data_IF_735368647484
#
_entry.id   IF_735368647484
#
_cell.length_a   1.000
_cell.length_b   1.000
_cell.length_c   1.000
_cell.angle_alpha   90.00
_cell.angle_beta   90.00
_cell.angle_gamma   90.00
#
_symmetry.space_group_name_H-M   'P 1'
#
loop_
_entity.id
_entity.type
_entity.pdbx_description
1 polymer ?
#
# COMPACT_ATOMS: atom_id res chain seq x y z
N UNK A 1 -3.68 -12.64 12.20
CA UNK A 1 -3.76 -14.17 11.90
C UNK A 1 -4.43 -14.57 10.51
N UNK A 2 -5.84 -14.28 10.53
CA UNK A 2 -6.89 -14.60 9.51
C UNK A 2 -6.78 -13.89 8.22
N UNK A 3 -6.32 -12.46 8.48
CA UNK A 3 -6.28 -11.48 7.13
C UNK A 3 -4.69 -12.17 6.58
N UNK A 4 -3.36 -12.81 7.28
CA UNK A 4 -2.22 -13.22 6.66
C UNK A 4 -2.76 -14.83 5.64
N UNK A 5 -3.39 -15.43 6.53
CA UNK A 5 -3.61 -16.74 5.95
C UNK A 5 -4.70 -16.21 4.67
N UNK A 6 -5.60 -15.20 4.57
CA UNK A 6 -6.31 -15.25 3.62
C UNK A 6 -5.38 -14.21 2.30
N UNK A 7 -3.92 -14.04 2.74
CA UNK A 7 -3.01 -13.53 1.88
C UNK A 7 -2.33 -14.29 0.60
N UNK A 8 -2.25 -15.56 1.49
CA UNK A 8 -1.71 -16.74 1.04
C UNK A 8 -0.32 -16.82 1.50
N UNK A 9 -0.32 -16.44 2.66
CA UNK A 9 1.40 -16.67 2.91
C UNK A 9 1.57 -17.59 4.15
N UNK A 10 0.38 -18.76 3.81
CA UNK A 10 0.65 -20.54 4.87
C UNK A 10 1.13 -19.99 6.16
N UNK A 11 0.74 -18.74 6.67
CA UNK A 11 1.19 -18.51 8.21
C UNK A 11 -0.01 -19.28 8.97
N UNK A 12 0.44 -20.14 9.64
CA UNK A 12 -0.92 -21.02 10.71
C UNK A 12 -1.09 -20.48 11.99
N UNK A 13 0.13 -19.56 12.60
CA UNK A 13 0.12 -18.79 13.69
C UNK A 13 1.40 -17.60 14.03
N UNK A 14 1.14 -16.76 14.85
CA UNK A 14 2.32 -15.55 15.26
C UNK A 14 2.35 -15.85 16.71
N UNK A 15 3.91 -16.35 16.76
CA UNK A 15 4.40 -15.83 18.11
C UNK A 15 5.11 -15.08 18.16
N UNK A 16 4.83 -14.14 19.31
CA UNK A 16 6.03 -12.93 20.29
C UNK A 16 7.16 -13.63 21.05
N UNK A 17 8.33 -13.20 20.94
CA UNK A 17 9.40 -13.19 22.16
C UNK A 17 10.05 -12.37 22.81
N UNK A 18 9.23 -12.46 24.15
CA UNK A 18 9.44 -11.48 24.59
C UNK A 18 10.70 -11.32 25.13
N UNK A 19 11.75 -12.39 24.82
CA UNK A 19 13.01 -12.54 25.78
C UNK A 19 14.01 -11.50 24.79
N UNK A 20 13.73 -11.92 23.47
CA UNK A 20 14.72 -11.22 22.42
C UNK A 20 13.96 -9.83 22.26
N UNK A 21 12.77 -9.30 22.80
CA UNK A 21 12.25 -8.03 22.43
C UNK A 21 13.66 -7.72 23.62
N UNK A 22 13.80 -7.96 24.70
CA UNK A 22 14.71 -6.91 25.78
C UNK A 22 16.03 -7.19 25.64
N UNK A 23 16.62 -8.20 25.00
CA UNK A 23 17.45 -7.92 24.24
C UNK A 23 18.50 -7.40 23.25
N UNK A 24 17.68 -7.04 22.33
CA UNK A 24 18.13 -6.28 21.52
C UNK A 24 17.13 -4.72 20.79
N UNK A 25 16.03 -4.90 21.78
CA UNK A 25 14.92 -3.20 21.68
C UNK A 25 14.10 -3.52 20.64
N UNK A 26 14.38 -4.49 19.63
CA UNK A 26 13.35 -4.55 18.63
C UNK A 26 12.07 -5.92 18.67
N UNK A 27 11.16 -5.91 18.21
CA UNK A 27 10.06 -6.47 18.36
C UNK A 27 10.48 -7.91 17.53
N UNK A 28 10.57 -9.04 18.02
CA UNK A 28 11.34 -10.32 17.29
C UNK A 28 10.07 -11.18 17.12
N UNK A 29 9.12 -11.37 16.13
CA UNK A 29 7.92 -12.57 16.08
C UNK A 29 8.59 -13.90 15.38
N UNK A 30 8.15 -14.94 15.85
CA UNK A 30 8.30 -16.22 14.93
C UNK A 30 6.04 -15.81 14.13
N UNK A 31 6.37 -16.57 13.14
CA UNK A 31 5.56 -17.19 12.07
C UNK A 31 5.89 -18.75 12.06
N UNK A 32 4.52 -19.24 12.43
CA UNK A 32 4.56 -20.78 12.22
C UNK A 32 3.85 -21.05 10.65
N UNK A 33 4.28 -21.85 9.85
CA UNK A 33 3.75 -22.59 8.96
C UNK A 33 3.49 -24.24 8.70
N UNK A 34 2.53 -24.56 8.07
CA UNK A 34 2.01 -26.04 7.88
C UNK A 34 2.58 -26.22 6.61
N UNK A 35 3.09 -26.72 6.11
CA UNK A 35 3.44 -27.47 4.73
C UNK A 35 3.59 -28.69 4.51
N UNK A 36 2.47 -29.58 3.45
CA UNK A 36 2.48 -30.87 3.31
C UNK A 36 2.76 -31.73 5.20
N UNK A 37 2.26 -31.02 5.60
CA UNK A 37 2.21 -32.07 7.40
C UNK A 37 3.76 -31.90 8.12
N UNK A 38 4.31 -30.75 7.24
CA UNK A 38 5.71 -30.39 8.50
C UNK A 38 5.03 -29.38 8.82
N UNK A 39 5.69 -29.16 10.30
CA UNK A 39 5.75 -27.30 10.90
C UNK A 39 7.22 -26.69 10.92
N UNK A 40 6.76 -25.65 10.21
CA UNK A 40 7.78 -25.00 9.95
C UNK A 40 7.77 -23.65 10.85
N UNK A 41 9.02 -23.00 11.51
CA UNK A 41 9.03 -21.11 12.19
C UNK A 41 10.62 -20.74 11.70
N UNK A 42 9.66 -19.45 11.11
CA UNK A 42 10.67 -18.45 10.81
C UNK A 42 10.40 -17.33 11.51
N UNK A 43 11.91 -16.57 11.37
CA UNK A 43 11.79 -15.17 12.31
C UNK A 43 11.43 -14.33 11.92
N UNK A 44 11.14 -12.64 12.14
CA UNK A 44 10.64 -11.76 11.55
C UNK A 44 11.99 -11.45 10.60
N UNK A 45 12.94 -11.66 10.92
CA UNK A 45 14.14 -11.23 10.26
C UNK A 45 14.56 -12.31 9.00
N UNK A 46 14.36 -13.62 9.01
CA UNK A 46 14.25 -14.26 8.04
C UNK A 46 12.86 -14.17 6.82
N UNK A 47 11.58 -13.33 7.13
CA UNK A 47 10.51 -12.87 6.64
C UNK A 47 10.94 -11.97 4.97
N UNK A 48 10.24 -12.22 4.26
CA UNK A 48 10.35 -11.37 3.02
C UNK A 48 9.78 -9.86 3.67
N UNK A 49 10.08 -8.93 2.86
CA UNK A 49 10.15 -8.03 2.55
C UNK A 49 8.43 -7.37 2.94
N UNK A 50 8.04 -7.74 1.91
CA UNK A 50 6.71 -8.02 1.55
C UNK A 50 5.63 -8.88 2.44
N UNK A 51 5.68 -9.78 2.98
CA UNK A 51 5.57 -10.42 3.77
C UNK A 51 5.45 -9.43 5.27
N UNK A 52 6.74 -8.78 5.27
CA UNK A 52 6.43 -7.77 7.10
C UNK A 52 5.65 -6.67 6.26
N UNK A 53 6.03 -6.35 5.33
CA UNK A 53 4.88 -5.15 5.27
C UNK A 53 3.49 -5.27 4.97
N UNK A 54 3.06 -6.36 4.54
CA UNK A 54 2.03 -7.01 4.41
C UNK A 54 1.04 -6.84 6.06
N UNK A 55 1.88 -7.30 6.85
CA UNK A 55 1.87 -7.64 8.49
C UNK A 55 1.70 -6.17 9.00
N UNK A 56 2.34 -5.02 8.92
CA UNK A 56 2.42 -3.84 9.37
C UNK A 56 0.78 -3.10 8.70
N UNK A 57 0.85 -3.51 7.76
CA UNK A 57 -0.42 -2.81 6.89
C UNK A 57 -1.90 -3.50 8.04
N UNK A 58 -1.56 -4.89 7.79
CA UNK A 58 -2.55 -5.75 8.64
C UNK A 58 -2.89 -5.17 10.00
N UNK A 59 -2.06 -4.84 10.88
CA UNK A 59 -2.02 -4.08 12.14
C UNK A 59 -2.85 -2.61 11.93
N UNK A 60 -1.98 -1.37 11.18
CA UNK A 60 -3.29 -0.58 10.90
C UNK A 60 -4.55 -0.59 10.73
N UNK A 61 -4.85 -1.63 10.00
CA UNK A 61 -6.19 -1.69 9.60
C UNK A 61 -6.78 -2.37 10.50
N UNK A 62 -6.46 -3.17 11.60
CA UNK A 62 -7.25 -3.78 13.11
C UNK A 62 -7.50 -2.69 13.90
N UNK A 63 -6.31 -1.28 13.95
CA UNK A 63 -6.84 -0.39 14.51
C UNK A 63 -7.71 0.29 13.96
N UNK A 64 -7.70 0.66 12.99
CA UNK A 64 -9.06 1.43 12.02
C UNK A 64 -9.94 0.72 11.92
N UNK A 65 -10.49 -0.62 12.55
CA UNK A 65 -11.43 -1.15 12.19
C UNK A 65 -12.37 -0.99 13.65
N UNK A 66 -11.11 -0.52 14.81
CA UNK A 66 -11.62 -0.22 16.50
C UNK A 66 -11.87 1.10 16.23
N UNK A 67 -11.19 2.00 16.27
CA UNK A 67 -11.33 3.26 16.73
C UNK A 67 -11.03 3.79 14.92
N UNK A 68 -11.29 5.53 15.64
CA UNK A 68 -11.21 6.57 14.08
C UNK A 68 -9.70 7.13 14.34
N UNK A 69 -9.16 6.66 12.86
CA UNK A 69 -7.32 6.94 12.41
C UNK A 69 -7.67 7.41 11.52
N UNK A 70 -6.56 8.12 11.56
CA UNK A 70 -5.59 8.92 9.85
C UNK A 70 -4.40 8.22 10.00
N UNK A 71 -3.92 7.27 8.78
CA UNK A 71 -2.64 7.11 8.58
C UNK A 71 -2.48 7.56 7.70
N UNK A 72 -1.16 8.27 7.58
CA UNK A 72 -0.12 8.36 6.60
C UNK A 72 1.00 7.51 5.70
N UNK A 73 0.39 6.87 4.63
CA UNK A 73 1.77 5.96 4.13
C UNK A 73 2.70 6.76 3.08
N UNK A 74 4.36 6.83 3.12
CA UNK A 74 5.03 6.66 1.84
C UNK A 74 4.59 5.44 0.95
N UNK A 75 5.08 5.58 0.25
CA UNK A 75 4.95 4.50 -0.57
C UNK A 75 4.39 3.43 -0.59
N UNK A 76 2.90 3.42 -0.33
CA UNK A 76 2.38 2.55 0.71
C UNK A 76 2.40 0.52 0.29
N UNK A 77 2.10 1.09 -1.40
CA UNK A 77 2.82 -0.56 -2.39
C UNK A 77 4.15 -0.83 -2.06
N UNK A 78 5.51 -0.39 -1.36
CA UNK A 78 6.61 -0.83 -1.33
C UNK A 78 6.57 -2.47 -0.92
N UNK A 79 7.41 -2.92 -1.68
CA UNK A 79 7.49 -4.75 -1.30
C UNK A 79 6.36 -5.25 -1.42
N UNK A 80 5.39 -4.53 -1.69
CA UNK A 80 4.07 -5.57 -2.20
C UNK A 80 3.61 -5.64 -3.51
N UNK A 81 3.01 -7.11 -3.55
CA UNK A 81 2.23 -7.14 -4.82
C UNK A 81 1.05 -6.55 -4.82
N UNK A 82 0.62 -5.91 -5.78
CA UNK A 82 -0.21 -5.18 -6.30
C UNK A 82 -2.00 -5.74 -6.09
N UNK A 83 -2.17 -6.78 -5.66
CA UNK A 83 -3.30 -7.93 -5.33
C UNK A 83 -3.45 -7.67 -4.15
N UNK A 84 -2.18 -7.60 -3.38
CA UNK A 84 -1.86 -7.09 -1.83
C UNK A 84 -2.36 -5.70 -1.08
N UNK A 85 -2.18 -4.89 -2.05
CA UNK A 85 -2.59 -3.36 -1.97
C UNK A 85 -3.87 -3.20 -2.16
N UNK A 86 -4.40 -4.11 -3.12
CA UNK A 86 -5.59 -3.86 -3.70
C UNK A 86 -6.59 -4.40 -2.79
N UNK A 87 -6.15 -5.80 -1.84
CA UNK A 87 -6.72 -6.57 -0.92
C UNK A 87 -6.95 -5.16 0.44
N UNK A 88 -5.90 -4.92 0.61
CA UNK A 88 -6.13 -3.69 1.73
C UNK A 88 -7.02 -2.55 1.50
N UNK A 89 -6.73 -1.82 0.53
CA UNK A 89 -7.48 -0.67 -0.09
C UNK A 89 -9.00 -1.03 0.21
N UNK A 90 -9.65 -2.28 -0.29
CA UNK A 90 -10.46 -2.57 -0.59
C UNK A 90 -11.10 -2.61 0.82
N UNK A 91 -10.75 -3.84 1.72
CA UNK A 91 -10.84 -3.97 3.13
C UNK A 91 -10.87 -2.72 3.45
N UNK A 92 -10.10 -1.72 4.06
CA UNK A 92 -9.88 -0.73 4.66
C UNK A 92 -11.50 -0.08 3.88
N UNK A 93 -11.72 0.33 2.79
CA UNK A 93 -13.05 1.00 1.94
C UNK A 93 -14.17 0.45 1.92
N UNK A 94 -14.77 -0.75 2.47
CA UNK A 94 -15.38 -1.58 3.06
C UNK A 94 -16.23 -1.83 4.38
N UNK A 95 -14.94 -1.54 5.22
CA UNK A 95 -14.91 -2.31 6.51
C UNK A 95 -15.03 -0.79 7.59
N UNK A 96 -14.27 0.16 7.02
CA UNK A 96 -14.38 1.38 8.10
C UNK A 96 -15.24 2.88 7.73
N UNK A 97 -15.51 3.54 8.71
CA UNK A 97 -16.44 4.36 8.52
C UNK A 97 -15.74 5.93 8.49
N UNK A 98 -15.24 6.08 9.39
CA UNK A 98 -14.62 7.80 10.12
C UNK A 98 -13.05 7.57 9.56
N UNK A 99 -12.35 6.52 9.58
CA UNK A 99 -10.77 6.17 9.47
C UNK A 99 -10.09 6.80 8.04
N UNK A 100 -9.47 7.51 7.75
CA UNK A 100 -9.01 8.37 7.11
C UNK A 100 -7.50 7.87 7.03
N UNK A 101 -7.27 7.32 5.03
CA UNK A 101 -6.11 7.08 4.52
C UNK A 101 -5.46 8.03 3.74
N UNK A 102 -4.33 8.48 3.95
CA UNK A 102 -3.62 9.57 2.76
C UNK A 102 -2.62 8.62 2.39
N UNK A 103 -1.75 8.94 1.60
CA UNK A 103 -0.78 7.88 0.75
C UNK A 103 0.16 8.48 -0.59
N UNK A 104 1.11 8.05 -0.54
CA UNK A 104 1.83 8.50 -1.71
C UNK A 104 1.80 6.93 -2.68
N UNK A 105 1.66 6.66 -4.08
CA UNK A 105 1.70 5.66 -4.26
C UNK A 105 2.47 6.14 -5.96
N UNK A 106 3.70 4.90 -6.43
CA UNK A 106 3.75 4.73 -7.96
C UNK A 106 3.22 4.12 -9.04
N UNK A 107 2.24 3.22 -8.16
CA UNK A 107 1.56 2.31 -8.71
C UNK A 107 0.40 2.75 -9.67
N UNK A 108 0.47 3.04 -11.15
CA UNK A 108 -0.33 2.98 -11.84
C UNK A 108 -1.86 2.64 -12.25
N UNK A 109 -1.43 1.27 -11.78
CA UNK A 109 -2.51 0.11 -12.03
C UNK A 109 -4.00 0.93 -11.14
N UNK A 110 -3.92 1.65 -10.13
CA UNK A 110 -4.58 1.80 -9.17
C UNK A 110 -5.71 2.76 -9.49
N UNK A 111 -5.15 3.80 -11.01
CA UNK A 111 -5.67 4.80 -11.72
C UNK A 111 -6.89 4.35 -12.37
N UNK A 112 -6.94 2.69 -12.83
CA UNK A 112 -8.07 2.15 -13.41
C UNK A 112 -9.08 1.30 -12.50
N UNK A 113 -8.91 1.37 -11.07
CA UNK A 113 -9.37 0.94 -10.06
C UNK A 113 -11.23 1.35 -9.56
N UNK A 114 -12.00 1.17 -9.97
CA UNK A 114 -13.93 1.75 -9.69
C UNK A 114 -14.07 2.43 -8.97
N UNK A 115 -13.55 2.36 -7.72
CA UNK A 115 -13.56 2.63 -6.41
C UNK A 115 -12.57 4.11 -6.47
N UNK A 116 -11.62 4.31 -7.05
CA UNK A 116 -10.88 5.71 -6.91
C UNK A 116 -11.42 6.63 -7.98
N UNK A 117 -12.24 7.49 -7.09
CA UNK A 117 -12.14 8.70 -7.88
C UNK A 117 -11.60 9.71 -7.98
N UNK A 118 -12.13 10.38 -8.88
CA UNK A 118 -11.09 11.51 -9.18
C UNK A 118 -10.76 12.65 -8.52
N UNK A 119 -11.61 13.12 -7.48
CA UNK A 119 -11.25 14.00 -6.19
C UNK A 119 -10.35 13.64 -4.80
N UNK A 120 -10.23 11.98 -5.50
CA UNK A 120 -9.44 11.35 -4.41
C UNK A 120 -7.87 11.03 -4.61
N UNK A 121 -7.56 11.61 -6.28
CA UNK A 121 -6.38 11.70 -6.63
C UNK A 121 -5.79 12.97 -7.08
N UNK A 122 -4.52 12.77 -6.67
CA UNK A 122 -3.38 14.18 -6.80
C UNK A 122 -2.00 14.12 -7.16
N UNK A 123 -1.96 14.60 -8.16
CA UNK A 123 -0.32 14.89 -8.63
C UNK A 123 -0.01 15.45 -8.04
N UNK A 124 1.67 15.30 -7.75
CA UNK A 124 2.93 16.11 -7.83
C UNK A 124 3.97 16.18 -9.10
N UNK A 125 3.73 17.40 -9.59
CA UNK A 125 5.02 17.65 -10.76
C UNK A 125 6.20 18.39 -10.16
N UNK A 126 7.35 18.26 -10.38
CA UNK A 126 8.49 18.91 -10.26
C UNK A 126 9.08 20.01 -11.48
N UNK A 127 8.56 21.29 -11.43
CA UNK A 127 9.03 22.32 -12.38
C UNK A 127 10.59 22.03 -12.98
N UNK A 128 10.88 22.15 -13.97
CA UNK A 128 12.50 21.86 -14.65
C UNK A 128 13.28 23.42 -14.28
N UNK A 129 12.29 24.56 -14.24
CA UNK A 129 12.87 25.44 -14.12
C UNK A 129 13.25 26.22 -13.42
N UNK A 130 12.56 26.38 -12.21
CA UNK A 130 12.83 26.75 -10.83
C UNK A 130 12.72 25.62 -9.62
N UNK A 131 12.60 24.30 -10.04
CA UNK A 131 12.51 23.07 -9.23
C UNK A 131 11.05 23.26 -7.96
N UNK A 132 10.18 24.18 -7.97
CA UNK A 132 9.28 24.13 -7.57
C UNK A 132 8.20 22.69 -7.62
N UNK A 133 7.18 22.72 -6.63
CA UNK A 133 6.35 21.48 -7.28
C UNK A 133 5.24 21.62 -7.02
N UNK A 134 4.47 21.37 -8.11
CA UNK A 134 2.82 22.01 -8.20
C UNK A 134 2.07 20.55 -7.34
N UNK A 135 1.21 21.02 -6.91
CA UNK A 135 -0.05 19.99 -6.55
C UNK A 135 -0.82 20.19 -7.07
N UNK A 136 -2.00 19.28 -7.94
CA UNK A 136 -3.15 19.38 -8.38
C UNK A 136 -3.96 18.54 -8.77
N UNK A 137 -5.26 18.20 -8.03
CA UNK A 137 -6.26 17.33 -8.33
C UNK A 137 -6.66 16.82 -9.91
N UNK A 138 -7.28 15.35 -9.72
CA UNK A 138 -7.76 15.18 -11.23
C UNK A 138 -8.62 15.47 -11.78
N UNK A 139 -9.44 16.03 -10.61
CA UNK A 139 -10.94 16.50 -10.89
C UNK A 139 -10.65 17.99 -11.68
N UNK A 140 -9.99 18.29 -11.70
CA UNK A 140 -9.58 20.07 -12.28
C UNK A 140 -9.74 19.84 -13.94
N UNK A 141 -9.30 18.65 -14.62
CA UNK A 141 -8.65 18.55 -15.86
C UNK A 141 -9.67 18.14 -16.64
N UNK A 142 -11.19 18.64 -16.45
CA UNK A 142 -12.52 18.61 -17.11
C UNK A 142 -12.39 17.42 -17.75
N UNK A 143 -11.75 16.48 -17.32
CA UNK A 143 -11.99 14.69 -18.13
C UNK A 143 -13.14 14.33 -18.40
N UNK A 144 -13.61 14.05 -20.00
CA UNK A 144 -14.92 13.23 -19.82
C UNK A 144 -15.10 12.07 -19.46
N UNK A 145 -16.44 11.79 -18.26
CA UNK A 145 -17.14 10.86 -17.51
C UNK A 145 -16.07 9.20 -17.86
N UNK A 146 -16.78 9.05 -19.10
CA UNK A 146 -16.42 7.61 -19.63
C UNK A 146 -14.28 7.56 -20.11
N UNK A 147 -13.67 8.43 -19.72
CA UNK A 147 -12.71 8.50 -19.96
C UNK A 147 -11.41 7.98 -18.56
N UNK A 148 -10.60 6.58 -18.80
CA UNK A 148 -10.22 6.45 -17.58
C UNK A 148 -9.12 7.22 -16.62
N UNK A 149 -8.90 7.37 -15.76
CA UNK A 149 -7.58 7.99 -15.11
C UNK A 149 -6.39 7.22 -15.72
N UNK A 150 -6.55 6.26 -15.79
CA UNK A 150 -4.87 5.52 -15.85
C UNK A 150 -4.79 5.63 -17.56
N UNK A 151 -5.50 5.41 -18.32
CA UNK A 151 -5.16 6.12 -20.03
C UNK A 151 -5.08 7.76 -20.00
N UNK A 152 -6.17 8.44 -19.34
CA UNK A 152 -5.24 9.78 -19.49
C UNK A 152 -4.47 10.04 -19.00
N UNK A 153 -3.71 9.69 -17.45
CA UNK A 153 -2.09 9.46 -17.33
C UNK A 153 -1.08 9.03 -18.43
N UNK A 154 -1.55 7.64 -18.86
CA UNK A 154 -0.71 7.19 -19.79
C UNK A 154 -0.55 8.19 -20.89
N UNK A 155 -1.57 8.68 -21.44
CA UNK A 155 -1.32 9.99 -22.78
C UNK A 155 -1.00 10.94 -21.81
N UNK A 156 -0.58 11.30 -20.98
CA UNK A 156 0.21 12.44 -20.47
C UNK A 156 -0.76 14.04 -20.45
N UNK A 157 -2.15 13.63 -20.68
CA UNK A 157 -2.84 14.74 -20.59
C UNK A 157 -3.22 15.31 -18.77
N UNK A 158 -2.47 14.37 -18.19
CA UNK A 158 -2.65 14.82 -16.68
C UNK A 158 -1.32 15.29 -16.14
N UNK A 159 -0.60 15.43 -16.95
CA UNK A 159 0.97 16.01 -15.97
C UNK A 159 1.32 14.87 -15.79
N UNK A 160 2.22 14.90 -14.66
CA UNK A 160 3.17 14.46 -13.12
C UNK A 160 3.87 13.16 -14.40
N UNK A 161 4.48 12.99 -15.54
CA UNK A 161 5.46 12.03 -15.91
C UNK A 161 6.50 12.05 -16.44
N UNK A 162 7.41 11.58 -15.55
CA UNK A 162 8.73 12.15 -15.79
C UNK A 162 9.44 12.27 -17.37
N UNK A 163 9.92 12.99 -17.73
CA UNK A 163 10.33 13.45 -19.14
C UNK A 163 12.10 12.66 -18.89
N UNK A 164 11.40 11.59 -20.02
CA UNK A 164 12.79 11.03 -20.29
C UNK A 164 13.54 11.73 -21.03
N UNK A 165 14.86 12.07 -21.10
CA UNK A 165 15.53 12.34 -22.11
C UNK A 165 16.01 11.54 -23.58
N UNK A 166 15.88 11.98 -24.64
CA UNK A 166 16.70 11.07 -25.92
C UNK A 166 17.92 10.17 -24.90
N UNK A 167 17.79 9.04 -25.53
CA UNK A 167 18.98 7.84 -24.72
C UNK A 167 20.00 7.85 -26.24
N UNK A 168 19.58 8.54 -27.10
CA UNK A 168 20.93 8.77 -28.35
C UNK A 168 21.24 10.21 -28.38
#
# INVERSE_FOLDING_TARGET
ISAMQKADFNISNISIDNEARMQNGKDVFFTHHTIGGADFTLSSIDQSLGTLRYFQLQECMFNMLREDHIYCFDEIESNLHYDLLLHFLTTFMMNTTNSQILFTTQDQQLLDEEFIRRDMVWFTEKSKEDASTELYCASEFGLHKNLSLYKAYKTGKLGAKPELGSIF
#
